data_IF_446586408337
#
_entry.id   IF_446586408337
#
_cell.length_a   1.000
_cell.length_b   1.000
_cell.length_c   1.000
_cell.angle_alpha   90.00
_cell.angle_beta   90.00
_cell.angle_gamma   90.00
#
_symmetry.space_group_name_H-M   'P 1'
#
loop_
_entity.id
_entity.type
_entity.pdbx_description
1 polymer ?
#
# COMPACT_ATOMS: atom_id res chain seq x y z
N UNK A 1 10.01 11.03 -0.04
CA UNK A 1 8.19 10.32 -0.78
C UNK A 1 8.41 9.06 -0.53
N UNK A 2 7.62 8.18 0.39
CA UNK A 2 7.61 6.84 0.06
C UNK A 2 6.89 6.00 -0.33
N UNK A 3 7.02 5.66 -2.07
CA UNK A 3 5.99 5.52 -3.04
C UNK A 3 5.01 4.34 -2.56
N UNK A 4 4.20 4.13 -3.38
CA UNK A 4 3.48 3.05 -2.80
C UNK A 4 3.75 1.93 -2.92
N UNK A 5 4.64 1.42 -3.58
CA UNK A 5 5.19 0.62 -4.21
C UNK A 5 6.40 0.04 -2.93
N UNK A 6 6.84 0.80 -2.69
CA UNK A 6 7.90 1.30 -1.18
C UNK A 6 6.94 0.74 0.24
N UNK A 7 5.56 1.28 0.25
CA UNK A 7 4.82 0.88 1.49
C UNK A 7 4.12 -1.15 0.86
N UNK A 8 4.35 -1.22 -0.22
CA UNK A 8 3.83 -2.80 -0.28
C UNK A 8 5.08 -3.22 -0.77
N UNK A 9 6.12 -2.79 -0.37
CA UNK A 9 7.46 -3.69 -0.61
C UNK A 9 7.82 -4.50 -2.13
N UNK A 10 7.25 -3.55 -2.73
CA UNK A 10 7.10 -4.50 -4.41
C UNK A 10 7.96 -3.27 -5.07
N UNK A 11 8.31 -3.81 -6.70
CA UNK A 11 9.19 -3.47 -7.24
C UNK A 11 8.05 -2.55 -8.35
N UNK A 12 7.88 -1.63 -9.01
CA UNK A 12 7.73 -0.43 -10.13
C UNK A 12 6.75 -1.52 -11.45
N UNK A 13 7.52 -2.45 -11.06
CA UNK A 13 6.98 -3.64 -12.71
C UNK A 13 6.19 -4.72 -11.85
N UNK A 14 5.88 -4.34 -10.77
CA UNK A 14 4.91 -6.10 -10.18
C UNK A 14 3.69 -5.92 -10.80
N UNK A 15 3.34 -7.16 -11.28
CA UNK A 15 1.48 -7.63 -11.49
C UNK A 15 0.87 -7.20 -10.95
N UNK A 16 -0.44 -7.67 -10.86
CA UNK A 16 -1.48 -6.59 -9.92
C UNK A 16 -1.40 -8.05 -8.93
N UNK A 17 -1.32 -9.05 -9.13
CA UNK A 17 -1.11 -10.52 -8.27
C UNK A 17 0.58 -10.50 -7.42
N UNK A 18 0.92 -9.98 -7.84
CA UNK A 18 2.45 -9.68 -7.11
C UNK A 18 1.89 -8.57 -6.14
N UNK A 19 1.35 -7.58 -6.26
CA UNK A 19 0.76 -6.38 -5.20
C UNK A 19 -0.30 -7.26 -4.21
N UNK A 20 -1.41 -8.13 -5.09
CA UNK A 20 -2.15 -8.49 -4.11
C UNK A 20 -1.31 -9.75 -3.11
N UNK A 21 -0.54 -10.37 -3.41
CA UNK A 21 0.10 -11.23 -2.40
C UNK A 21 1.31 -10.13 -1.65
N UNK A 22 1.79 -9.38 -1.91
CA UNK A 22 1.95 -8.71 -0.97
C UNK A 22 1.55 -7.34 -0.17
N UNK A 23 0.32 -7.63 -0.08
CA UNK A 23 -0.70 -6.73 0.19
C UNK A 23 -1.47 -7.78 1.36
N UNK A 24 -1.38 -8.92 1.25
CA UNK A 24 -1.55 -9.70 2.10
C UNK A 24 -1.08 -9.91 3.37
N UNK A 25 0.30 -10.10 2.99
CA UNK A 25 1.68 -10.82 3.50
C UNK A 25 2.16 -9.31 4.60
N UNK A 26 1.92 -8.26 3.93
CA UNK A 26 1.98 -7.02 4.89
C UNK A 26 0.74 -6.67 6.01
N UNK A 27 -0.25 -7.06 5.58
CA UNK A 27 -2.28 -7.13 6.17
C UNK A 27 -1.91 -8.07 7.70
N UNK A 28 -0.99 -9.51 7.17
CA UNK A 28 -0.83 -9.88 8.39
C UNK A 28 -0.16 -9.90 9.68
N UNK A 29 1.09 -8.99 8.63
CA UNK A 29 2.57 -8.22 9.63
C UNK A 29 2.28 -7.37 9.84
N UNK A 30 1.09 -6.63 9.58
CA UNK A 30 0.38 -5.71 10.40
C UNK A 30 -1.00 -5.78 11.11
N UNK A 31 -1.16 -7.12 11.37
CA UNK A 31 -2.71 -7.08 12.61
C UNK A 31 -2.41 -7.24 13.19
N UNK A 32 -3.09 -6.72 14.02
CA UNK A 32 -3.78 -5.74 15.20
C UNK A 32 -3.58 -7.22 16.57
N UNK A 33 -3.50 -8.95 16.50
CA UNK A 33 -3.70 -9.85 16.91
C UNK A 33 -2.26 -10.23 17.23
N UNK A 34 -1.25 -10.18 16.04
CA UNK A 34 0.04 -9.99 15.71
C UNK A 34 0.80 -8.87 16.38
N UNK A 35 0.37 -7.85 16.69
CA UNK A 35 1.05 -6.63 17.08
C UNK A 35 0.26 -6.10 18.69
N UNK A 36 0.10 -6.94 19.69
CA UNK A 36 -0.70 -6.39 20.57
C UNK A 36 -0.16 -5.07 21.27
N UNK A 37 1.00 -4.98 21.36
CA UNK A 37 2.03 -3.83 22.02
C UNK A 37 2.08 -2.48 21.03
N UNK A 38 1.66 -3.13 19.68
CA UNK A 38 2.23 -1.75 18.75
C UNK A 38 1.19 -1.64 17.80
N UNK A 39 -0.25 -1.74 18.22
CA UNK A 39 -1.16 -1.53 17.69
C UNK A 39 -1.42 -0.35 16.82
N UNK A 40 -1.39 1.23 17.27
CA UNK A 40 -1.52 2.15 16.63
C UNK A 40 -0.30 2.05 15.34
N UNK A 41 0.89 1.34 15.47
CA UNK A 41 1.55 1.81 14.50
C UNK A 41 1.35 0.38 13.71
N UNK A 42 0.53 -0.67 13.94
CA UNK A 42 0.09 -1.23 13.61
C UNK A 42 -0.55 -0.90 12.05
N UNK A 43 -1.98 -0.12 12.80
CA UNK A 43 -2.68 0.31 12.22
C UNK A 43 -2.50 1.36 11.30
N UNK A 44 -1.67 2.27 11.40
CA UNK A 44 -1.04 3.40 10.28
C UNK A 44 -0.46 2.47 9.40
N UNK A 45 0.21 1.26 9.63
CA UNK A 45 0.93 0.55 8.30
C UNK A 45 0.00 0.02 7.82
N UNK A 46 -0.70 -0.82 8.33
CA UNK A 46 -2.44 -1.27 7.57
C UNK A 46 -2.99 -0.28 6.81
N UNK A 47 -3.12 1.19 7.11
CA UNK A 47 -3.62 2.03 6.44
C UNK A 47 -3.17 2.62 4.81
N UNK A 48 -1.40 2.42 5.58
CA UNK A 48 -1.08 2.78 4.32
C UNK A 48 -0.78 1.40 3.49
N UNK A 49 -0.63 0.52 3.56
CA UNK A 49 -0.77 -0.44 3.11
C UNK A 49 -1.88 -0.73 1.84
N UNK A 50 -3.35 -0.75 2.74
CA UNK A 50 -4.37 -0.95 2.00
C UNK A 50 -4.74 0.45 0.99
N UNK A 51 -3.84 1.71 1.39
CA UNK A 51 -4.07 2.46 0.27
C UNK A 51 -3.48 2.23 -0.97
N UNK A 52 -1.53 1.91 -0.44
CA UNK A 52 -0.96 1.35 -1.44
C UNK A 52 -2.06 0.40 -2.56
N UNK A 53 -2.55 -0.60 -1.97
CA UNK A 53 -2.97 -1.57 -2.86
C UNK A 53 -4.43 -1.13 -3.53
N UNK A 54 -5.24 -0.14 -2.97
CA UNK A 54 -5.93 0.00 -3.86
C UNK A 54 -5.79 0.88 -4.91
N UNK A 55 -4.60 1.54 -4.93
CA UNK A 55 -3.96 2.48 -5.90
C UNK A 55 -3.32 2.11 -6.75
N UNK A 56 -2.82 0.89 -6.36
CA UNK A 56 -1.94 -0.04 -6.87
C UNK A 56 -2.63 -1.35 -8.14
N UNK A 57 -3.93 -1.36 -7.35
CA UNK A 57 -4.37 -2.59 -7.71
C UNK A 57 -5.31 -2.05 -8.95
N UNK A 58 -5.63 -1.06 -9.21
CA UNK A 58 -6.37 -0.44 -10.12
C UNK A 58 -5.34 0.33 -10.99
N UNK A 59 -5.68 -0.06 -12.24
CA UNK A 59 -4.98 -0.01 -13.34
C UNK A 59 -5.34 1.65 -13.87
N UNK A 60 -6.50 2.32 -13.05
CA UNK A 60 -7.00 3.57 -13.33
C UNK A 60 -5.81 4.29 -12.44
N UNK A 61 -6.53 3.94 -11.21
CA UNK A 61 -5.54 4.86 -10.45
C UNK A 61 -4.42 4.91 -9.83
N UNK A 62 -3.65 3.52 -10.85
CA UNK A 62 -2.33 3.16 -10.81
C UNK A 62 -1.60 4.73 -12.17
N UNK A 63 -2.57 4.36 -13.09
CA UNK A 63 -1.71 5.47 -14.19
C UNK A 63 -1.83 6.90 -13.57
N UNK A 64 -3.04 7.32 -13.06
CA UNK A 64 -3.35 8.76 -12.26
C UNK A 64 -1.91 9.28 -11.22
N UNK A 65 -1.42 7.37 -10.33
CA UNK A 65 -0.44 7.84 -9.64
C UNK A 65 0.88 7.98 -10.24
N UNK A 66 1.44 7.19 -11.35
CA UNK A 66 2.46 7.31 -11.69
C UNK A 66 2.46 8.74 -12.80
N UNK A 67 1.16 9.23 -13.06
CA UNK A 67 1.42 10.59 -14.26
C UNK A 67 1.58 11.98 -13.06
N UNK A 68 0.81 11.74 -11.84
CA UNK A 68 0.60 13.02 -10.93
C UNK A 68 1.42 12.69 -9.68
N UNK A 69 1.92 10.99 -9.27
CA UNK A 69 2.22 10.78 -8.03
C UNK A 69 1.34 11.07 -7.02
N UNK A 70 1.98 10.98 -5.51
CA UNK A 70 1.32 10.65 -4.15
C UNK A 70 0.28 12.04 -3.99
N UNK A 71 0.85 13.14 -5.07
CA UNK A 71 0.22 14.54 -4.98
C UNK A 71 -0.95 14.41 -5.88
N UNK A 72 -1.18 14.03 -6.59
CA UNK A 72 -2.53 13.77 -7.35
C UNK A 72 -3.55 13.08 -6.56
N UNK A 73 -2.92 12.12 -5.87
CA UNK A 73 -3.49 11.38 -4.76
C UNK A 73 -4.32 11.65 -3.78
N UNK A 74 -3.48 12.39 -2.99
CA UNK A 74 -4.00 13.46 -1.80
C UNK A 74 -4.95 14.90 -1.62
N UNK A 75 -5.19 15.15 -2.91
CA UNK A 75 -5.63 16.54 -3.34
C UNK A 75 -6.84 17.02 -3.22
N UNK A 76 -7.48 15.99 -2.45
CA UNK A 76 -9.01 16.31 -1.94
C UNK A 76 -9.51 16.53 -0.74
#
# INVERSE_FOLDING_TARGET
>A
MASYYEILDVPRSASPDDIKKAYRKKALQWHPDKNPDNKEFAEKKFKEVAEAYEVLSDKHKREIYDRYGREGLTGA
#
